data_IF_841679757914
#
_entry.id   IF_841679757914
#
_cell.length_a   1.000
_cell.length_b   1.000
_cell.length_c   1.000
_cell.angle_alpha   90.00
_cell.angle_beta   90.00
_cell.angle_gamma   90.00
#
_symmetry.space_group_name_H-M   'P 1'
#
loop_
_entity.id
_entity.type
_entity.pdbx_description
1 polymer ?
#
# COMPACT_ATOMS: atom_id res chain seq x y z
N UNK A 1 73.60 19.43 -7.91
CA UNK A 1 73.78 18.31 -7.92
C UNK A 1 72.42 17.29 -7.11
N UNK A 2 71.97 16.88 -8.31
CA UNK A 2 70.26 16.05 -8.21
C UNK A 2 70.87 14.22 -8.00
N UNK A 3 70.56 14.01 -7.33
CA UNK A 3 70.36 12.37 -7.33
C UNK A 3 69.64 11.73 -8.31
N UNK A 4 69.02 11.11 -9.08
CA UNK A 4 68.25 10.50 -9.80
C UNK A 4 68.22 8.86 -8.92
N UNK A 5 67.04 8.56 -8.15
CA UNK A 5 66.96 7.30 -7.76
C UNK A 5 66.07 6.52 -9.26
N UNK A 6 66.50 5.86 -9.83
CA UNK A 6 66.04 4.26 -10.36
C UNK A 6 65.35 3.49 -9.40
N UNK A 7 64.29 3.70 -9.75
CA UNK A 7 63.21 2.25 -9.53
C UNK A 7 63.39 1.13 -10.37
N UNK A 8 63.56 -0.19 -9.89
CA UNK A 8 63.45 -1.20 -10.34
C UNK A 8 62.29 -1.46 -10.76
N UNK A 9 61.92 -1.97 -12.17
CA UNK A 9 60.24 -2.43 -12.79
C UNK A 9 60.32 -4.23 -12.32
N UNK A 10 59.08 -3.80 -11.90
CA UNK A 10 58.58 -4.78 -11.17
C UNK A 10 58.20 -5.77 -12.45
N UNK A 11 58.51 -6.73 -12.75
CA UNK A 11 57.94 -7.88 -14.00
C UNK A 11 56.25 -8.71 -13.27
N UNK A 12 55.34 -8.34 -13.50
CA UNK A 12 54.01 -8.73 -13.67
C UNK A 12 54.04 -10.23 -14.44
N UNK A 13 54.08 -11.21 -14.22
CA UNK A 13 53.49 -12.64 -14.83
C UNK A 13 51.80 -12.73 -14.98
N UNK A 14 51.47 -12.86 -15.86
CA UNK A 14 49.54 -12.85 -15.87
C UNK A 14 49.43 -14.37 -15.00
N UNK A 15 48.59 -14.02 -14.62
CA UNK A 15 47.48 -15.41 -13.57
C UNK A 15 46.24 -15.70 -14.81
N UNK A 16 46.58 -16.41 -14.83
CA UNK A 16 45.75 -17.17 -15.89
C UNK A 16 44.72 -17.25 -14.49
N UNK A 17 43.56 -16.69 -14.59
CA UNK A 17 42.58 -16.91 -14.37
C UNK A 17 41.28 -17.95 -14.92
N UNK A 18 41.21 -19.67 -13.80
CA UNK A 18 40.31 -20.68 -14.72
C UNK A 18 39.60 -19.98 -13.77
N UNK A 19 38.12 -20.19 -14.57
CA UNK A 19 36.96 -20.14 -13.94
C UNK A 19 36.19 -21.13 -13.39
N UNK A 20 36.06 -20.86 -11.96
CA UNK A 20 35.42 -21.99 -11.32
C UNK A 20 34.38 -22.49 -11.61
N UNK A 21 34.45 -23.75 -12.55
CA UNK A 21 33.43 -24.79 -12.55
C UNK A 21 32.30 -25.13 -11.65
N UNK A 22 31.32 -25.04 -11.60
CA UNK A 22 30.49 -25.66 -10.79
C UNK A 22 29.24 -24.59 -10.09
N UNK A 23 28.91 -23.68 -10.72
CA UNK A 23 27.44 -22.87 -9.92
C UNK A 23 26.21 -23.60 -10.78
N UNK A 24 25.95 -24.00 -10.34
CA UNK A 24 24.26 -24.80 -10.56
C UNK A 24 23.44 -23.11 -10.75
N UNK A 25 22.60 -23.49 -11.52
CA UNK A 25 21.45 -22.47 -11.92
C UNK A 25 20.18 -22.14 -10.98
N UNK A 26 20.35 -21.23 -10.12
CA UNK A 26 19.36 -20.24 -9.24
C UNK A 26 18.38 -20.85 -10.10
N UNK A 27 17.11 -21.49 -9.35
CA UNK A 27 15.65 -21.86 -10.22
C UNK A 27 15.28 -20.83 -9.92
N UNK A 28 14.67 -19.67 -11.01
CA UNK A 28 14.07 -18.39 -11.76
C UNK A 28 12.54 -18.80 -10.72
N UNK A 29 12.33 -18.35 -9.94
CA UNK A 29 11.03 -18.56 -8.88
C UNK A 29 10.73 -17.76 -9.70
N UNK A 30 9.39 -18.08 -10.85
CA UNK A 30 9.04 -17.53 -11.64
C UNK A 30 6.81 -17.81 -11.04
N UNK A 31 6.74 -17.76 -9.78
CA UNK A 31 5.46 -17.57 -9.42
C UNK A 31 5.29 -17.00 -8.58
N UNK A 32 4.54 -16.19 -8.72
CA UNK A 32 3.88 -14.90 -8.17
C UNK A 32 3.56 -15.85 -6.69
N UNK A 33 4.36 -15.24 -5.48
CA UNK A 33 3.27 -16.51 -4.39
C UNK A 33 1.89 -15.26 -4.38
N UNK A 34 0.74 -15.99 -4.57
CA UNK A 34 -0.49 -15.87 -4.30
C UNK A 34 -0.57 -16.51 -2.83
N UNK A 35 -0.22 -15.35 -1.67
CA UNK A 35 -0.95 -15.43 -0.80
C UNK A 35 -2.67 -15.30 -0.66
N UNK A 36 -2.89 -16.52 -0.42
CA UNK A 36 -4.16 -17.01 -0.83
C UNK A 36 -4.93 -16.74 1.02
N UNK A 37 -5.27 -15.38 1.21
CA UNK A 37 -6.07 -15.43 2.49
C UNK A 37 -7.63 -15.35 2.44
N UNK A 38 -7.33 -17.30 3.19
CA UNK A 38 -8.51 -17.74 3.79
C UNK A 38 -9.29 -16.85 4.93
N UNK A 39 -10.50 -16.34 4.10
CA UNK A 39 -11.66 -15.00 4.67
C UNK A 39 -12.32 -16.13 5.48
N UNK A 40 -13.02 -16.38 6.22
CA UNK A 40 -14.41 -16.95 6.84
C UNK A 40 -15.58 -16.34 6.30
N UNK A 41 -16.59 -17.10 5.46
CA UNK A 41 -17.67 -17.09 4.65
C UNK A 41 -18.48 -16.80 5.61
N UNK A 42 -18.91 -15.54 6.07
CA UNK A 42 -20.37 -15.31 6.53
C UNK A 42 -21.41 -13.78 5.86
N UNK A 43 -21.75 -13.60 4.99
CA UNK A 43 -22.70 -12.82 4.92
C UNK A 43 -22.10 -11.72 3.77
N UNK A 44 -21.68 -11.83 2.48
CA UNK A 44 -21.59 -10.72 1.33
C UNK A 44 -20.22 -11.16 1.22
N UNK A 45 -19.47 -11.94 0.95
CA UNK A 45 -18.16 -12.42 1.16
C UNK A 45 -17.31 -11.55 -0.29
N UNK A 46 -16.49 -10.44 0.90
CA UNK A 46 -15.75 -9.96 -0.09
C UNK A 46 -14.42 -11.20 0.32
N UNK A 47 -13.89 -11.16 -1.38
CA UNK A 47 -13.16 -12.28 -1.74
C UNK A 47 -11.82 -11.13 -2.71
N UNK A 48 -11.83 -10.29 -2.35
CA UNK A 48 -10.39 -9.09 -2.67
C UNK A 48 -10.63 -8.37 -2.15
N UNK A 49 -9.22 -7.53 -1.70
CA UNK A 49 -9.20 -6.04 -1.83
C UNK A 49 -9.47 -5.24 -2.59
N UNK A 50 -9.66 -5.35 -3.79
CA UNK A 50 -10.20 -5.11 -5.24
C UNK A 50 -11.88 -4.31 -4.95
N UNK A 51 -12.50 -5.94 -4.48
CA UNK A 51 -13.95 -5.60 -4.23
C UNK A 51 -13.78 -4.96 -2.99
N UNK A 52 -13.73 -4.85 -2.19
CA UNK A 52 -13.59 -3.96 -0.45
C UNK A 52 -13.44 -2.25 -0.87
N UNK A 53 -12.59 -2.15 -2.01
CA UNK A 53 -12.36 -0.94 -1.92
C UNK A 53 -13.30 -0.05 -3.30
N UNK A 54 -13.70 -1.47 -3.86
CA UNK A 54 -15.13 -0.74 -4.90
C UNK A 54 -16.05 -0.69 -3.85
N UNK A 55 -16.41 -1.61 -3.29
CA UNK A 55 -17.94 -1.15 -2.23
C UNK A 55 -17.00 -0.18 -1.09
N UNK A 56 -16.25 0.33 -0.60
CA UNK A 56 -15.84 1.72 0.27
C UNK A 56 -16.42 2.52 -0.68
N UNK A 57 -15.65 2.63 -2.10
CA UNK A 57 -15.86 3.91 -2.64
C UNK A 57 -17.22 4.10 -2.78
N UNK A 58 -18.19 3.13 -3.22
CA UNK A 58 -19.41 3.50 -3.78
C UNK A 58 -20.40 3.88 -2.35
N UNK A 59 -19.86 3.35 -0.66
CA UNK A 59 -20.53 3.79 0.30
C UNK A 59 -19.83 5.57 0.68
N UNK A 60 -18.93 6.21 0.62
CA UNK A 60 -18.02 6.97 1.14
C UNK A 60 -18.22 8.25 -0.11
N UNK A 61 -18.45 7.85 -1.61
CA UNK A 61 -18.75 9.03 -2.03
C UNK A 61 -19.49 8.20 -3.62
N UNK A 62 -20.59 7.20 -3.57
CA UNK A 62 -21.28 7.08 -4.53
C UNK A 62 -20.15 6.67 -6.37
N UNK A 63 -18.55 5.98 -5.69
CA UNK A 63 -18.02 6.09 -7.01
C UNK A 63 -17.64 7.55 -7.32
N UNK A 64 -17.87 8.93 -6.72
CA UNK A 64 -17.69 10.11 -7.37
C UNK A 64 -16.13 10.81 -6.80
N UNK A 65 -15.07 10.72 -7.63
CA UNK A 65 -13.67 11.14 -6.83
C UNK A 65 -13.03 12.80 -6.58
N UNK A 66 -14.97 13.25 -7.12
CA UNK A 66 -14.07 14.64 -7.10
C UNK A 66 -14.95 15.61 -5.72
N UNK A 67 -16.10 14.33 -4.94
CA UNK A 67 -16.92 15.19 -4.01
C UNK A 67 -16.13 15.15 -3.00
N UNK A 68 -16.84 16.12 -2.26
CA UNK A 68 -16.52 16.98 -0.66
C UNK A 68 -17.45 16.22 0.35
N UNK A 69 -17.20 15.61 1.30
CA UNK A 69 -17.78 15.65 2.50
C UNK A 69 -17.11 16.37 3.64
N UNK A 70 -17.33 16.09 4.72
CA UNK A 70 -17.48 16.42 5.86
C UNK A 70 -17.10 18.45 6.30
N UNK A 71 -17.85 18.92 5.25
CA UNK A 71 -17.56 19.98 5.11
C UNK A 71 -18.02 21.26 6.34
N UNK A 72 -18.60 20.84 7.75
CA UNK A 72 -18.62 21.10 8.54
C UNK A 72 -17.44 21.12 9.46
N UNK A 73 -16.34 20.65 8.88
CA UNK A 73 -14.78 20.24 9.64
C UNK A 73 -13.81 20.87 8.87
N UNK A 74 -12.96 21.42 9.66
CA UNK A 74 -11.58 22.45 9.20
C UNK A 74 -10.78 22.06 8.28
N UNK A 75 -11.17 20.84 7.86
CA UNK A 75 -10.50 19.35 7.01
C UNK A 75 -11.15 18.79 6.22
N UNK A 76 -12.07 18.96 5.46
CA UNK A 76 -12.50 18.17 4.68
C UNK A 76 -12.08 16.85 4.06
N UNK A 77 -13.24 15.45 4.06
CA UNK A 77 -12.54 14.54 3.15
C UNK A 77 -13.16 14.95 1.60
N UNK A 78 -12.40 14.07 1.23
CA UNK A 78 -12.38 14.79 -0.32
C UNK A 78 -11.95 13.37 -1.59
N UNK A 79 -12.90 12.86 -2.64
CA UNK A 79 -12.50 12.04 -3.65
C UNK A 79 -13.12 10.72 -3.38
N UNK A 80 -12.75 9.81 -4.20
CA UNK A 80 -13.34 8.23 -4.32
C UNK A 80 -13.38 7.73 -2.44
N UNK A 81 -12.91 7.33 -1.75
CA UNK A 81 -12.59 7.32 -0.51
C UNK A 81 -12.26 8.18 0.56
N UNK A 82 -13.31 9.50 -0.02
CA UNK A 82 -13.39 10.35 1.57
C UNK A 82 -11.98 10.51 2.10
N UNK A 83 -10.90 10.71 1.76
CA UNK A 83 -9.50 10.74 2.44
C UNK A 83 -9.52 12.29 2.94
N UNK A 84 -9.07 12.37 4.30
CA UNK A 84 -9.16 13.93 4.94
C UNK A 84 -7.02 13.82 4.65
N UNK A 85 -6.83 15.10 5.24
CA UNK A 85 -5.09 15.90 5.02
C UNK A 85 -4.79 14.75 5.97
N UNK A 86 -5.32 13.96 7.02
CA UNK A 86 -4.26 13.50 7.99
C UNK A 86 -4.00 12.01 7.40
N UNK A 87 -4.64 11.73 6.73
CA UNK A 87 -4.39 10.01 6.11
C UNK A 87 -3.58 10.92 4.63
N UNK A 88 -3.27 11.37 4.38
CA UNK A 88 -2.38 11.98 3.62
C UNK A 88 -0.63 12.13 3.89
N UNK A 89 -1.04 12.43 5.43
CA UNK A 89 0.19 12.71 5.80
C UNK A 89 0.71 11.42 6.56
N UNK A 90 -0.25 10.38 6.74
CA UNK A 90 0.01 8.94 7.34
C UNK A 90 0.63 8.54 6.30
N UNK A 91 -0.10 8.36 5.13
CA UNK A 91 0.74 7.72 4.07
C UNK A 91 1.68 8.21 3.67
N UNK A 92 2.50 9.31 3.63
CA UNK A 92 3.53 9.99 3.55
C UNK A 92 5.05 9.54 4.57
N UNK A 93 4.28 9.53 6.29
CA UNK A 93 4.78 8.99 6.99
C UNK A 93 4.96 7.40 6.29
N UNK A 94 4.66 6.54 6.23
CA UNK A 94 4.95 5.45 5.97
C UNK A 94 5.71 5.49 4.79
N UNK A 95 5.31 6.26 3.89
CA UNK A 95 6.64 6.23 3.04
C UNK A 95 8.13 6.82 3.21
N UNK A 96 8.38 7.54 3.95
CA UNK A 96 9.47 8.10 4.36
C UNK A 96 10.01 7.04 5.11
N UNK A 97 9.09 6.45 6.39
CA UNK A 97 9.53 4.97 6.95
C UNK A 97 10.25 4.20 6.42
N UNK A 98 9.73 3.98 5.09
CA UNK A 98 10.19 2.74 3.88
C UNK A 98 11.38 3.40 3.24
N UNK A 99 12.15 4.23 3.18
CA UNK A 99 13.10 5.28 2.35
C UNK A 99 12.62 5.55 1.14
N UNK A 100 11.02 5.44 1.13
CA UNK A 100 10.88 5.32 -0.59
C UNK A 100 10.50 7.29 -0.52
N UNK A 101 10.99 7.79 -1.14
CA UNK A 101 10.71 9.59 -2.01
C UNK A 101 9.68 10.02 -2.49
N UNK A 102 8.98 9.25 -2.67
CA UNK A 102 7.27 9.38 -3.72
C UNK A 102 6.71 9.84 -2.50
N UNK A 103 5.74 11.16 -2.61
CA UNK A 103 4.67 11.87 -1.39
C UNK A 103 3.45 12.05 -2.58
N UNK A 104 2.65 11.99 -1.59
CA UNK A 104 1.23 12.36 -1.91
C UNK A 104 0.95 13.89 -1.29
N UNK A 105 0.49 14.94 -2.14
CA UNK A 105 0.07 16.12 -1.65
C UNK A 105 -2.00 16.31 -1.40
N UNK A 106 -2.60 17.13 -0.74
CA UNK A 106 -3.67 17.11 -0.72
C UNK A 106 -4.41 17.11 -2.11
N UNK A 107 -4.28 17.27 -3.04
CA UNK A 107 -4.71 17.41 -4.09
C UNK A 107 -4.86 15.99 -4.68
N UNK A 108 -4.09 15.34 -4.54
CA UNK A 108 -3.76 13.79 -4.98
C UNK A 108 -5.36 13.29 -4.76
N UNK A 109 -6.12 13.52 -3.97
CA UNK A 109 -7.33 12.93 -2.87
C UNK A 109 -8.27 12.96 -4.11
N UNK A 110 -8.36 13.62 -5.50
CA UNK A 110 -9.37 13.90 -5.79
C UNK A 110 -9.51 12.82 -7.50
N UNK A 111 -7.34 12.51 -7.53
CA UNK A 111 -7.57 11.25 -8.29
C UNK A 111 -7.77 10.05 -7.74
N UNK A 112 -8.51 9.05 -8.91
CA UNK A 112 -9.13 8.14 -7.74
C UNK A 112 -7.80 7.33 -7.62
N UNK A 113 -6.77 6.98 -9.01
CA UNK A 113 -5.92 5.99 -8.61
C UNK A 113 -4.58 6.11 -7.60
N UNK A 114 -4.75 7.57 -7.25
CA UNK A 114 -4.13 7.86 -6.10
C UNK A 114 -5.05 7.63 -4.88
N UNK A 115 -5.95 8.14 -4.74
CA UNK A 115 -6.87 7.68 -3.62
C UNK A 115 -6.79 5.91 -3.20
N UNK A 116 -6.73 4.58 -4.28
CA UNK A 116 -6.83 3.39 -4.29
C UNK A 116 -5.36 3.10 -3.95
N UNK A 117 -4.67 3.99 -4.42
CA UNK A 117 -2.66 3.72 -4.33
C UNK A 117 -2.81 4.78 -2.27
N UNK A 118 -3.14 5.41 -1.83
CA UNK A 118 -2.81 5.82 -0.50
C UNK A 118 -3.37 4.46 0.04
N UNK A 119 -5.12 3.98 0.10
CA UNK A 119 -5.60 2.98 0.50
C UNK A 119 -4.35 2.19 0.68
N UNK A 120 -4.42 1.54 -0.31
CA UNK A 120 -3.65 -0.09 -0.34
C UNK A 120 -2.25 0.41 0.37
N UNK A 121 -1.11 1.28 0.24
CA UNK A 121 0.18 1.81 1.27
C UNK A 121 -0.49 1.46 2.88
N UNK A 122 -1.41 2.59 2.96
CA UNK A 122 -2.15 2.09 4.57
C UNK A 122 -2.27 0.80 4.41
N UNK A 123 -3.24 0.25 4.15
CA UNK A 123 -3.59 -1.57 4.44
C UNK A 123 -2.41 -1.99 4.33
N UNK A 124 -1.23 -2.34 3.53
CA UNK A 124 -0.14 -3.03 3.85
C UNK A 124 0.93 -2.33 4.90
N UNK A 125 0.78 -1.06 5.16
CA UNK A 125 1.37 -1.28 6.61
C UNK A 125 0.90 -1.58 7.54
N UNK A 126 -0.78 -1.84 8.02
CA UNK A 126 -1.16 -1.81 9.15
C UNK A 126 -2.59 -3.01 9.22
N UNK A 127 -2.89 -3.43 8.05
CA UNK A 127 -3.76 -4.68 7.64
C UNK A 127 -3.24 -5.97 7.06
N UNK A 128 -2.11 -6.22 6.66
CA UNK A 128 -1.62 -7.26 5.93
C UNK A 128 -2.47 -8.43 6.54
N UNK A 129 -2.26 -8.68 7.45
CA UNK A 129 -3.39 -10.09 8.45
C UNK A 129 -4.57 -9.35 8.86
N UNK A 130 -5.53 -8.45 8.75
CA UNK A 130 -6.29 -7.93 9.13
C UNK A 130 -7.49 -8.75 8.04
N UNK A 131 -9.16 -8.86 8.65
CA UNK A 131 -10.23 -9.05 8.04
C UNK A 131 -10.26 -7.83 7.29
N UNK A 132 -11.02 -8.43 6.19
CA UNK A 132 -11.81 -6.82 5.54
C UNK A 132 -12.63 -6.09 6.35
N UNK A 133 -13.25 -6.67 6.69
CA UNK A 133 -14.52 -5.90 7.76
C UNK A 133 -13.57 -5.43 8.99
N UNK A 134 -12.14 -5.37 9.21
CA UNK A 134 -11.64 -4.51 10.72
C UNK A 134 -10.85 -3.43 9.65
N UNK A 135 -10.45 -3.83 8.38
CA UNK A 135 -9.96 -2.84 7.50
C UNK A 135 -10.81 -1.78 7.31
N UNK A 136 -11.75 -2.27 6.67
CA UNK A 136 -12.91 -1.12 5.96
C UNK A 136 -13.54 -0.03 7.52
N UNK A 137 -13.61 -0.87 8.70
CA UNK A 137 -13.85 0.09 10.20
C UNK A 137 -12.73 1.01 10.48
N UNK A 138 -11.50 0.11 10.46
CA UNK A 138 -10.39 0.97 11.06
C UNK A 138 -9.95 2.28 10.37
N UNK A 139 -10.58 2.03 8.48
CA UNK A 139 -10.27 3.37 7.65
C UNK A 139 -11.54 4.60 7.63
N UNK A 140 -12.67 4.02 8.05
CA UNK A 140 -13.56 5.02 8.59
C UNK A 140 -13.56 5.59 9.83
N UNK A 141 -13.18 4.99 10.96
CA UNK A 141 -13.31 5.18 12.35
C UNK A 141 -11.77 5.30 12.86
N UNK A 142 -10.50 5.82 12.34
CA UNK A 142 -9.33 5.47 12.44
C UNK A 142 -8.48 4.38 13.25
N UNK A 143 -7.81 4.17 13.79
CA UNK A 143 -6.60 3.23 14.27
C UNK A 143 -7.34 2.09 15.43
N UNK A 144 -8.48 2.30 16.03
CA UNK A 144 -8.89 1.92 16.33
C UNK A 144 -10.65 1.63 16.30
N UNK A 145 -11.00 2.10 15.14
CA UNK A 145 -12.44 1.92 14.28
C UNK A 145 -13.07 0.52 14.56
N UNK A 146 -12.25 -0.23 14.51
CA UNK A 146 -12.96 -1.66 14.68
C UNK A 146 -13.59 -1.86 16.02
N UNK A 147 -13.10 -1.14 16.96
CA UNK A 147 -13.53 -1.60 18.48
C UNK A 147 -14.39 -0.41 18.74
N UNK A 148 -15.37 0.53 18.00
CA UNK A 148 -16.14 1.79 18.00
C UNK A 148 -17.63 1.06 17.22
N UNK A 149 -19.10 0.97 17.98
CA UNK A 149 -19.91 0.56 17.67
C UNK A 149 -20.59 1.26 16.35
N UNK A 150 -19.89 2.94 16.36
CA UNK A 150 -20.57 3.70 15.15
C UNK A 150 -20.28 3.21 13.62
N UNK A 151 -19.05 2.06 13.93
CA UNK A 151 -18.24 1.82 12.47
C UNK A 151 -18.87 0.56 11.94
N UNK A 152 -19.67 0.00 13.08
CA UNK A 152 -20.01 -1.08 12.41
C UNK A 152 -21.32 -1.20 11.70
N UNK A 153 -22.06 0.20 11.45
CA UNK A 153 -23.57 0.29 10.58
C UNK A 153 -22.24 0.74 9.32
N UNK A 154 -21.25 1.09 9.24
CA UNK A 154 -20.59 1.47 8.04
C UNK A 154 -19.87 0.16 7.36
N UNK A 155 -19.75 -0.75 8.14
CA UNK A 155 -19.61 -2.42 7.72
C UNK A 155 -20.68 -2.69 7.12
N UNK A 156 -21.80 -2.59 7.77
CA UNK A 156 -23.25 -2.91 6.98
C UNK A 156 -23.39 -3.05 6.07
N UNK A 157 -23.20 -1.49 5.60
CA UNK A 157 -23.16 -0.90 4.30
C UNK A 157 -22.35 -1.10 3.36
N UNK A 158 -20.84 -1.48 3.60
CA UNK A 158 -20.37 -1.96 2.60
C UNK A 158 -20.31 -4.00 2.27
N UNK A 159 -20.53 -4.46 3.42
CA UNK A 159 -20.71 -5.95 3.25
C UNK A 159 -21.87 -6.02 2.04
N UNK A 160 -23.40 -5.33 2.48
CA UNK A 160 -24.61 -5.42 1.93
C UNK A 160 -24.72 -4.80 0.32
N UNK A 161 -23.36 -3.57 -0.20
CA UNK A 161 -22.87 -3.47 -1.37
C UNK A 161 -22.54 -5.00 -2.46
N UNK A 162 -21.24 -5.35 -1.31
CA UNK A 162 -20.56 -6.41 -2.06
C UNK A 162 -22.10 -7.48 -2.64
N UNK A 163 -22.74 -7.87 -1.49
CA UNK A 163 -23.57 -8.64 -1.39
C UNK A 163 -24.83 -9.14 -2.61
N UNK A 164 -24.93 -7.38 -3.12
CA UNK A 164 -26.16 -7.37 -3.71
C UNK A 164 -25.44 -6.72 -5.49
N UNK A 165 -24.49 -6.70 -5.71
CA UNK A 165 -23.72 -5.47 -6.80
C UNK A 165 -22.48 -7.03 -7.02
N UNK A 166 -21.75 -7.43 -6.31
CA UNK A 166 -20.27 -8.19 -6.84
C UNK A 166 -20.80 -9.60 -6.56
#
# INVERSE_FOLDING_TARGET
>A
MRAFLLLPALLLSPVSSVPPEGSKPIPKITTPIIVEHNVDLINGKIDSRDELIQAMAFVESGGNPEILGDLNLGAPSVGLLQIRPIMVREVNRILKNQGLVKRFKNSDRKDAANSIKMFNIWADAYHLNSSYEKMARNWNGGPRGYKKSATVHYWAKVSTYVTNNL
#
